data_IF_918737899134
#
_entry.id   IF_918737899134
#
_cell.length_a   1.000
_cell.length_b   1.000
_cell.length_c   1.000
_cell.angle_alpha   90.00
_cell.angle_beta   90.00
_cell.angle_gamma   90.00
#
_symmetry.space_group_name_H-M   'P 1'
#
loop_
_entity.id
_entity.type
_entity.pdbx_description
1 polymer ?
#
# COMPACT_ATOMS: atom_id res chain seq x y z
N UNK A 1 -27.80 7.76 -32.97
CA UNK A 1 -28.30 9.33 -32.37
C UNK A 1 -28.29 8.61 -30.42
N UNK A 2 -27.64 9.83 -29.93
CA UNK A 2 -27.43 9.45 -28.44
C UNK A 2 -28.88 9.11 -27.42
N UNK A 3 -29.66 8.36 -27.09
CA UNK A 3 -30.66 8.54 -26.38
C UNK A 3 -30.50 9.61 -25.08
N UNK A 4 -29.04 10.04 -24.69
CA UNK A 4 -28.57 11.29 -23.70
C UNK A 4 -29.37 12.46 -24.24
N UNK A 5 -29.42 13.50 -23.34
CA UNK A 5 -29.09 15.29 -23.70
C UNK A 5 -28.14 15.38 -23.73
N UNK A 6 -27.60 16.61 -24.61
CA UNK A 6 -26.30 16.83 -24.44
C UNK A 6 -26.09 17.53 -23.31
N UNK A 7 -24.83 17.72 -22.89
CA UNK A 7 -24.26 18.01 -21.62
C UNK A 7 -24.45 20.25 -21.46
N UNK A 8 -25.19 20.63 -20.39
CA UNK A 8 -25.22 21.60 -20.27
C UNK A 8 -23.98 22.10 -19.66
N UNK A 9 -23.61 23.82 -19.48
CA UNK A 9 -22.16 24.20 -18.92
C UNK A 9 -22.45 24.36 -17.43
N UNK A 10 -23.77 24.28 -17.24
CA UNK A 10 -24.48 24.51 -15.63
C UNK A 10 -24.34 22.91 -14.74
N UNK A 11 -23.84 22.12 -15.48
CA UNK A 11 -24.31 20.19 -14.97
C UNK A 11 -23.29 20.20 -14.04
N UNK A 12 -21.93 20.78 -14.52
CA UNK A 12 -20.82 20.90 -13.44
C UNK A 12 -20.82 21.72 -11.58
N UNK A 13 -22.08 22.84 -11.58
CA UNK A 13 -22.49 23.58 -10.45
C UNK A 13 -23.66 22.82 -10.03
N UNK A 14 -24.43 22.19 -10.52
CA UNK A 14 -25.69 21.38 -10.65
C UNK A 14 -25.77 20.33 -9.91
N UNK A 15 -24.66 19.32 -10.45
CA UNK A 15 -24.73 18.41 -10.51
C UNK A 15 -23.34 17.62 -9.57
N UNK A 16 -22.19 18.17 -9.97
CA UNK A 16 -21.35 17.56 -9.36
C UNK A 16 -20.48 18.77 -8.30
N UNK A 17 -20.27 19.71 -7.85
CA UNK A 17 -19.22 20.50 -7.34
C UNK A 17 -19.84 21.56 -7.30
N UNK A 18 -20.75 22.40 -6.27
CA UNK A 18 -21.32 23.41 -6.68
C UNK A 18 -21.03 24.70 -6.07
N UNK A 19 -20.07 24.48 -4.87
CA UNK A 19 -19.13 25.43 -4.27
C UNK A 19 -18.12 25.30 -4.48
N UNK A 20 -17.16 24.35 -5.62
CA UNK A 20 -16.15 24.76 -6.43
C UNK A 20 -16.40 25.36 -7.82
N UNK A 21 -17.47 25.30 -8.18
CA UNK A 21 -17.93 26.03 -9.27
C UNK A 21 -18.27 27.68 -9.20
N UNK A 22 -18.60 27.42 -7.68
CA UNK A 22 -18.96 28.99 -7.23
C UNK A 22 -17.51 29.63 -7.14
N UNK A 23 -15.94 29.26 -6.53
CA UNK A 23 -15.25 29.59 -6.15
C UNK A 23 -14.29 29.74 -7.60
N UNK A 24 -13.58 28.90 -8.65
CA UNK A 24 -13.83 29.18 -10.05
C UNK A 24 -14.12 30.41 -11.20
N UNK A 25 -15.30 30.59 -10.37
CA UNK A 25 -16.12 31.47 -11.12
C UNK A 25 -15.62 33.06 -10.43
N UNK A 26 -15.49 32.96 -9.11
CA UNK A 26 -15.09 34.26 -8.21
C UNK A 26 -13.72 34.68 -8.49
N UNK A 27 -12.46 33.63 -9.13
CA UNK A 27 -11.74 33.93 -9.55
C UNK A 27 -11.26 33.95 -10.91
N UNK A 28 -11.88 34.01 -12.06
CA UNK A 28 -12.01 33.60 -13.13
C UNK A 28 -11.52 32.78 -13.97
N UNK A 29 -11.14 31.57 -13.13
CA UNK A 29 -10.75 29.91 -13.31
C UNK A 29 -12.02 29.26 -13.94
N UNK A 30 -13.17 29.21 -14.12
CA UNK A 30 -14.49 28.80 -14.84
C UNK A 30 -14.07 28.48 -16.15
N UNK A 31 -13.25 28.07 -16.60
CA UNK A 31 -12.61 27.77 -18.07
C UNK A 31 -12.91 26.12 -18.60
N UNK A 32 -13.57 25.85 -19.22
CA UNK A 32 -13.72 24.74 -19.85
C UNK A 32 -12.57 24.73 -21.30
N UNK A 33 -11.63 23.87 -20.94
CA UNK A 33 -10.98 23.71 -21.93
C UNK A 33 -10.95 22.51 -22.45
N UNK A 34 -11.31 22.47 -23.80
CA UNK A 34 -11.47 21.33 -25.14
C UNK A 34 -10.60 20.78 -25.79
N UNK A 35 -9.77 21.29 -25.68
CA UNK A 35 -8.44 20.71 -26.22
C UNK A 35 -7.44 20.70 -25.13
N UNK A 36 -6.23 19.96 -25.59
CA UNK A 36 -4.31 20.63 -25.05
C UNK A 36 -3.68 19.76 -25.88
N UNK A 37 -2.68 20.19 -25.93
CA UNK A 37 -1.23 19.86 -26.64
C UNK A 37 -0.18 20.16 -26.43
N UNK A 38 1.06 19.75 -26.12
CA UNK A 38 2.04 20.32 -26.12
C UNK A 38 1.67 21.10 -24.41
N UNK A 39 2.61 21.79 -24.20
CA UNK A 39 2.42 23.07 -22.92
C UNK A 39 1.22 23.83 -22.88
N UNK A 40 0.10 23.61 -23.90
CA UNK A 40 -0.93 24.12 -24.28
C UNK A 40 -2.24 23.42 -23.96
N UNK A 41 -3.22 24.32 -23.52
CA UNK A 41 -4.72 24.28 -23.48
C UNK A 41 -5.22 24.99 -24.68
N UNK A 42 -6.82 24.95 -24.62
CA UNK A 42 -7.53 25.75 -25.70
C UNK A 42 -9.00 25.29 -24.52
N UNK A 43 -9.45 26.44 -24.15
CA UNK A 43 -10.65 26.99 -24.10
C UNK A 43 -11.92 27.20 -25.16
N UNK A 44 -13.16 26.68 -25.12
CA UNK A 44 -13.85 27.56 -26.12
C UNK A 44 -14.76 28.96 -25.44
N UNK A 45 -14.75 30.01 -25.66
CA UNK A 45 -15.69 31.21 -25.53
C UNK A 45 -16.96 31.22 -25.83
N UNK A 46 -17.73 31.78 -25.49
CA UNK A 46 -18.97 32.14 -25.83
C UNK A 46 -19.42 32.02 -27.38
N UNK A 47 -18.72 32.88 -28.06
CA UNK A 47 -18.74 33.09 -29.85
C UNK A 47 -18.31 31.82 -30.23
N UNK A 48 -17.81 30.80 -29.54
CA UNK A 48 -17.45 29.36 -30.18
C UNK A 48 -16.19 29.08 -30.68
N UNK A 49 -15.20 30.53 -30.52
CA UNK A 49 -13.55 30.26 -30.43
C UNK A 49 -12.90 29.17 -29.99
N UNK A 50 -11.93 28.99 -30.13
CA UNK A 50 -10.59 28.38 -29.29
C UNK A 50 -9.84 29.79 -29.43
N UNK A 51 -9.15 30.04 -27.85
CA UNK A 51 -8.48 30.49 -27.15
C UNK A 51 -7.28 29.77 -26.46
N UNK A 52 -6.20 29.62 -26.68
CA UNK A 52 -4.83 28.93 -26.25
C UNK A 52 -4.16 29.83 -24.85
N UNK A 53 -3.92 28.94 -24.12
CA UNK A 53 -3.17 29.23 -22.88
C UNK A 53 -2.22 28.38 -22.69
N UNK A 54 -0.78 29.08 -22.27
CA UNK A 54 0.29 28.42 -21.42
C UNK A 54 -0.05 27.54 -20.73
N UNK A 55 0.04 26.59 -20.18
CA UNK A 55 -0.02 25.74 -18.88
C UNK A 55 0.70 25.73 -18.19
N UNK A 56 1.34 26.46 -16.91
CA UNK A 56 2.15 26.42 -16.21
C UNK A 56 1.61 25.83 -15.05
N UNK A 57 0.78 25.15 -14.47
CA UNK A 57 0.38 24.00 -13.84
C UNK A 57 0.25 22.86 -14.04
N UNK A 58 0.41 22.26 -15.31
CA UNK A 58 0.97 20.86 -16.18
C UNK A 58 0.89 19.67 -14.88
N UNK A 59 -1.05 19.92 -14.86
CA UNK A 59 -1.36 18.94 -14.00
C UNK A 59 -0.68 18.34 -12.67
N UNK A 60 -0.12 19.42 -12.36
CA UNK A 60 1.11 18.94 -10.94
C UNK A 60 2.18 18.31 -11.42
N UNK A 61 2.74 17.84 -12.40
CA UNK A 61 3.48 17.63 -12.72
C UNK A 61 3.69 16.50 -13.38
N UNK A 62 2.41 15.87 -13.87
CA UNK A 62 1.98 14.62 -14.78
C UNK A 62 1.85 15.14 -16.05
N UNK A 63 1.99 16.20 -16.89
CA UNK A 63 2.34 16.58 -18.15
C UNK A 63 3.86 16.83 -18.31
N UNK A 64 4.66 16.00 -18.19
CA UNK A 64 5.91 16.75 -17.92
C UNK A 64 6.80 16.43 -19.46
N UNK A 65 5.57 15.67 -20.21
CA UNK A 65 6.16 15.37 -21.91
C UNK A 65 5.16 16.30 -22.77
N UNK A 66 4.14 17.17 -21.98
CA UNK A 66 2.76 18.06 -22.22
C UNK A 66 2.10 17.15 -22.66
N UNK A 67 0.67 17.55 -22.48
CA UNK A 67 -0.34 17.51 -23.31
C UNK A 67 -0.61 16.68 -24.49
N UNK A 68 -1.36 15.13 -24.31
CA UNK A 68 -1.62 14.29 -25.51
C UNK A 68 -0.25 14.25 -26.57
N UNK A 69 1.17 13.96 -26.32
CA UNK A 69 2.60 13.80 -26.85
C UNK A 69 2.15 12.73 -27.74
N UNK A 70 2.54 13.09 -29.14
CA UNK A 70 1.95 12.24 -30.11
C UNK A 70 2.45 10.85 -30.48
N UNK A 71 3.48 10.85 -29.88
CA UNK A 71 4.26 9.53 -29.61
C UNK A 71 3.31 8.68 -28.52
N UNK A 72 2.67 9.07 -27.50
CA UNK A 72 1.50 8.06 -26.26
C UNK A 72 0.55 8.38 -27.02
N UNK A 73 -0.09 9.52 -27.71
CA UNK A 73 -1.36 8.96 -28.40
C UNK A 73 -1.07 7.33 -29.46
N UNK A 74 -0.42 7.91 -30.03
CA UNK A 74 0.12 7.12 -31.09
C UNK A 74 0.28 5.66 -30.46
N UNK A 75 0.78 5.16 -29.77
CA UNK A 75 0.96 4.06 -29.47
C UNK A 75 -0.47 3.52 -28.29
N UNK A 76 -0.66 4.47 -27.50
CA UNK A 76 -2.08 4.01 -27.12
C UNK A 76 -3.30 3.49 -27.86
N UNK A 77 -3.73 4.40 -29.14
CA UNK A 77 -4.48 3.65 -30.39
C UNK A 77 -4.09 2.65 -31.15
N UNK A 78 -2.97 2.61 -31.35
CA UNK A 78 -2.36 1.33 -31.65
C UNK A 78 -2.50 -0.13 -30.60
N UNK A 79 -2.61 0.13 -29.25
CA UNK A 79 -2.89 -0.88 -28.33
C UNK A 79 -4.26 -1.38 -28.28
N UNK A 80 -5.33 0.21 -28.45
CA UNK A 80 -6.92 -0.57 -28.99
C UNK A 80 -7.15 -1.13 -29.60
N UNK A 81 -6.55 -0.85 -31.27
CA UNK A 81 -6.57 -1.32 -32.45
C UNK A 81 -6.29 -2.93 -32.05
N UNK A 82 -5.25 -2.86 -31.53
CA UNK A 82 -5.02 -4.67 -31.47
C UNK A 82 -5.27 -5.10 -30.32
N UNK A 83 -6.44 -4.61 -29.69
CA UNK A 83 -7.33 -5.04 -28.90
C UNK A 83 -6.61 -5.58 -27.92
N UNK A 84 -5.70 -4.90 -27.36
CA UNK A 84 -5.04 -5.21 -26.37
C UNK A 84 -5.66 -5.78 -24.63
N UNK A 85 -5.36 -6.73 -24.01
CA UNK A 85 -6.52 -7.24 -22.93
C UNK A 85 -6.25 -5.97 -21.81
N UNK A 86 -6.83 -4.95 -21.48
CA UNK A 86 -6.73 -4.30 -20.15
C UNK A 86 -7.12 -4.77 -18.85
N UNK A 87 -7.77 -5.37 -18.69
CA UNK A 87 -8.45 -6.04 -17.05
C UNK A 87 -7.66 -7.63 -17.72
N UNK A 88 -6.92 -8.33 -16.78
CA UNK A 88 -6.56 -9.60 -17.02
C UNK A 88 -6.07 -10.37 -15.75
N UNK A 89 -6.53 -9.91 -14.70
CA UNK A 89 -6.31 -10.15 -13.81
C UNK A 89 -6.31 -11.77 -13.48
N UNK A 90 -5.13 -11.86 -12.56
CA UNK A 90 -4.32 -12.85 -12.33
C UNK A 90 -3.67 -13.70 -13.58
N UNK A 91 -3.41 -13.18 -14.47
CA UNK A 91 -2.46 -13.37 -15.54
C UNK A 91 -1.29 -12.97 -15.54
N UNK A 92 -0.36 -13.50 -16.10
CA UNK A 92 1.35 -13.25 -16.55
C UNK A 92 0.81 -11.77 -17.56
N UNK A 93 1.84 -10.62 -16.76
CA UNK A 93 2.17 -9.14 -17.93
C UNK A 93 3.15 -8.97 -18.24
N UNK A 94 3.74 -9.64 -19.30
CA UNK A 94 4.98 -9.59 -19.85
C UNK A 94 5.60 -7.61 -19.40
N UNK A 95 4.30 -7.17 -20.34
CA UNK A 95 4.93 -5.34 -20.62
C UNK A 95 4.54 -5.21 -18.98
N UNK A 96 3.94 -5.41 -18.35
CA UNK A 96 4.41 -5.02 -16.64
C UNK A 96 5.50 -5.81 -15.74
N UNK A 97 6.14 -6.37 -16.35
CA UNK A 97 7.46 -7.00 -16.17
C UNK A 97 8.52 -6.43 -16.73
N UNK A 98 8.03 -6.09 -18.00
CA UNK A 98 9.40 -5.40 -18.67
C UNK A 98 9.62 -3.86 -18.24
N UNK A 99 8.47 -3.17 -17.90
CA UNK A 99 8.54 -2.05 -16.75
C UNK A 99 9.09 -2.21 -16.07
N UNK A 100 8.65 -3.27 -14.75
CA UNK A 100 9.34 -3.08 -13.36
C UNK A 100 11.13 -3.56 -13.67
N UNK A 101 11.38 -4.48 -14.83
CA UNK A 101 12.90 -4.70 -14.92
C UNK A 101 13.69 -3.49 -15.02
N UNK A 102 12.56 -2.65 -15.98
CA UNK A 102 13.48 -0.93 -16.43
C UNK A 102 13.63 -0.26 -15.43
N UNK A 103 12.68 -0.27 -14.21
CA UNK A 103 12.69 0.85 -13.34
C UNK A 103 13.89 0.25 -12.14
N UNK A 104 14.00 -0.99 -11.60
CA UNK A 104 14.74 -1.93 -11.45
C UNK A 104 16.33 -1.19 -11.49
N UNK A 105 16.37 -1.82 -12.64
CA UNK A 105 17.65 -1.53 -13.48
C UNK A 105 18.32 0.18 -12.78
N UNK A 106 17.51 1.00 -12.86
CA UNK A 106 17.32 2.25 -12.68
C UNK A 106 17.68 2.87 -11.54
N UNK A 107 16.83 2.12 -10.21
CA UNK A 107 17.05 2.34 -9.13
C UNK A 107 18.61 2.06 -8.57
N UNK A 108 18.71 0.40 -9.40
CA UNK A 108 19.80 -0.06 -8.51
C UNK A 108 20.81 0.49 -8.94
N UNK A 109 20.89 0.93 -10.20
CA UNK A 109 22.25 1.84 -10.59
C UNK A 109 22.25 3.52 -9.18
N UNK A 110 21.18 3.99 -9.34
CA UNK A 110 21.47 5.10 -8.39
C UNK A 110 21.42 4.54 -6.88
N UNK A 111 20.69 3.59 -6.04
CA UNK A 111 21.20 3.07 -5.08
C UNK A 111 22.48 2.28 -4.99
N UNK A 112 22.40 1.51 -5.46
CA UNK A 112 23.47 0.20 -5.27
C UNK A 112 22.80 -1.07 -4.83
N UNK A 113 21.70 -1.11 -4.66
CA UNK A 113 20.94 -2.63 -4.31
C UNK A 113 19.80 -2.85 -5.26
N UNK A 114 19.47 -4.26 -4.68
CA UNK A 114 18.02 -4.72 -5.66
C UNK A 114 16.97 -4.05 -5.30
N UNK A 115 15.86 -4.24 -6.13
CA UNK A 115 14.45 -3.72 -5.86
C UNK A 115 13.29 -4.71 -6.08
N UNK A 116 12.54 -4.46 -6.12
CA UNK A 116 11.07 -5.48 -6.60
C UNK A 116 10.12 -3.98 -6.88
N UNK A 117 9.46 -4.18 -7.64
CA UNK A 117 8.49 -2.81 -8.03
C UNK A 117 7.26 -3.34 -7.44
N UNK A 118 6.02 -2.79 -6.75
CA UNK A 118 4.59 -2.94 -7.09
C UNK A 118 3.91 -1.69 -7.80
N UNK A 119 3.01 -2.25 -8.99
CA UNK A 119 2.56 -1.13 -9.64
C UNK A 119 1.19 -1.15 -8.78
N UNK A 120 0.77 0.43 -9.18
CA UNK A 120 -0.97 1.16 -8.10
C UNK A 120 -1.07 2.18 -9.47
N UNK A 121 -2.83 2.59 -9.19
CA UNK A 121 -2.88 3.24 -9.87
C UNK A 121 -3.08 5.13 -9.25
N UNK A 122 -2.20 4.83 -8.42
CA UNK A 122 -2.25 6.15 -8.19
C UNK A 122 -0.63 6.46 -6.88
N UNK A 123 -0.04 7.58 -6.58
CA UNK A 123 0.55 7.86 -5.75
C UNK A 123 0.28 7.58 -4.67
N UNK A 124 -0.91 7.81 -4.20
CA UNK A 124 -1.70 7.68 -2.67
C UNK A 124 -1.62 6.04 -2.51
N UNK A 125 -2.08 5.55 -3.38
CA UNK A 125 -2.12 4.06 -3.35
C UNK A 125 -0.16 3.40 -3.44
N UNK A 126 0.53 3.95 -3.97
CA UNK A 126 1.92 3.75 -3.84
C UNK A 126 2.59 4.08 -2.33
N UNK A 127 1.66 5.21 -1.88
CA UNK A 127 2.27 5.39 -0.27
C UNK A 127 2.18 4.16 0.38
N UNK A 128 0.80 4.02 0.58
CA UNK A 128 -0.22 2.64 0.95
C UNK A 128 0.72 1.33 0.96
N UNK A 129 0.97 0.86 0.14
CA UNK A 129 1.24 0.28 -0.90
C UNK A 129 3.07 -0.08 0.59
N UNK A 130 3.99 1.07 0.48
CA UNK A 130 4.45 1.02 1.20
C UNK A 130 4.74 1.21 2.83
N UNK A 131 3.96 1.50 3.28
CA UNK A 131 3.44 1.40 4.70
C UNK A 131 3.05 0.37 5.11
N UNK A 132 2.25 -0.69 4.39
CA UNK A 132 1.82 -1.91 4.34
C UNK A 132 2.83 -2.77 4.70
N UNK A 133 3.89 -2.68 3.36
CA UNK A 133 5.13 -3.12 3.61
C UNK A 133 6.03 -3.50 4.72
N UNK A 134 6.42 -2.24 4.93
CA UNK A 134 6.88 -1.35 6.18
C UNK A 134 6.16 -1.95 7.48
N UNK A 135 5.06 -2.23 7.79
CA UNK A 135 4.28 -2.62 8.78
C UNK A 135 4.54 -3.92 8.83
N UNK A 136 4.14 -4.85 7.51
CA UNK A 136 4.13 -6.16 7.36
C UNK A 136 6.20 -6.69 7.88
N UNK A 137 6.99 -6.04 7.51
CA UNK A 137 8.44 -6.36 7.70
C UNK A 137 8.76 -5.87 9.79
N UNK A 138 7.87 -5.24 9.95
CA UNK A 138 7.85 -4.63 11.52
C UNK A 138 7.53 -5.96 11.96
N UNK A 139 6.26 -6.64 11.56
CA UNK A 139 5.42 -7.41 12.83
C UNK A 139 6.51 -8.84 12.40
N UNK A 140 7.17 -9.31 11.22
CA UNK A 140 8.10 -10.20 11.45
C UNK A 140 9.10 -10.31 12.21
N UNK A 141 9.96 -8.82 12.45
CA UNK A 141 10.78 -8.58 13.30
C UNK A 141 10.44 -8.81 14.97
N UNK A 142 9.17 -8.12 15.30
CA UNK A 142 8.71 -8.48 16.33
C UNK A 142 8.84 -9.90 16.92
N UNK A 143 7.64 -10.48 16.23
CA UNK A 143 7.73 -12.61 16.16
C UNK A 143 9.25 -12.96 16.31
N UNK A 144 10.18 -12.45 15.25
CA UNK A 144 11.67 -12.89 15.78
C UNK A 144 12.15 -12.73 17.51
N UNK A 145 11.66 -11.67 17.68
CA UNK A 145 12.47 -11.15 19.10
C UNK A 145 11.79 -11.88 19.88
N UNK A 146 10.43 -11.72 19.42
CA UNK A 146 9.51 -13.02 21.07
C UNK A 146 9.77 -14.15 21.01
N UNK A 147 10.20 -15.05 19.15
CA UNK A 147 10.74 -16.40 19.73
C UNK A 147 11.98 -16.14 20.29
N UNK A 148 12.76 -15.39 20.04
CA UNK A 148 14.22 -15.35 21.17
C UNK A 148 13.79 -15.41 22.50
N UNK A 149 13.29 -14.39 22.85
CA UNK A 149 12.91 -14.40 24.14
C UNK A 149 11.79 -15.60 24.43
N UNK A 150 11.47 -16.17 24.23
CA UNK A 150 10.54 -17.39 24.42
C UNK A 150 11.77 -18.65 24.69
N UNK A 151 12.95 -18.46 23.77
CA UNK A 151 14.12 -19.70 23.29
C UNK A 151 15.06 -19.36 24.82
N UNK A 152 15.73 -18.36 25.41
CA UNK A 152 15.96 -17.41 26.07
C UNK A 152 15.36 -18.22 27.24
N UNK A 153 13.82 -17.67 27.51
CA UNK A 153 13.66 -18.71 28.88
C UNK A 153 13.64 -19.81 28.73
N UNK A 154 13.26 -20.37 28.13
CA UNK A 154 13.14 -22.04 27.76
C UNK A 154 14.72 -22.69 28.39
N UNK A 155 15.72 -21.70 27.75
CA UNK A 155 16.94 -22.08 28.39
C UNK A 155 17.30 -22.19 29.46
N UNK A 156 17.00 -21.02 30.27
CA UNK A 156 16.81 -20.47 31.59
C UNK A 156 16.60 -21.50 32.20
N UNK A 157 15.15 -21.99 32.17
CA UNK A 157 14.11 -22.50 32.90
C UNK A 157 14.27 -24.39 33.01
N UNK A 158 15.33 -24.71 31.66
CA UNK A 158 16.62 -26.03 32.27
C UNK A 158 17.45 -26.03 32.43
N UNK A 159 18.35 -25.08 33.01
CA UNK A 159 19.51 -25.32 34.44
C UNK A 159 18.89 -25.72 35.69
N UNK A 160 19.48 -26.62 36.06
CA UNK A 160 19.13 -27.21 37.36
C UNK A 160 19.28 -25.94 39.07
N UNK A 161 19.89 -24.74 38.47
CA UNK A 161 19.89 -23.90 39.36
C UNK A 161 19.06 -22.69 39.40
N UNK A 162 18.16 -22.94 37.97
CA UNK A 162 17.26 -21.74 37.44
C UNK A 162 16.07 -21.14 38.84
N UNK A 163 15.77 -21.65 40.00
CA UNK A 163 15.00 -21.37 40.52
C UNK A 163 15.73 -20.30 41.86
N UNK A 164 16.69 -20.61 41.61
CA UNK A 164 17.56 -19.59 43.03
C UNK A 164 17.90 -18.07 41.86
N UNK A 165 17.66 -18.17 40.73
CA UNK A 165 18.49 -17.32 39.94
C UNK A 165 17.53 -16.31 39.33
N UNK A 166 15.93 -16.88 39.10
CA UNK A 166 14.56 -16.14 38.52
C UNK A 166 13.92 -15.88 39.64
N UNK A 167 13.96 -13.79 40.09
CA UNK A 167 12.78 -13.72 40.86
C UNK A 167 11.46 -13.91 40.24
N UNK A 168 10.89 -14.35 41.22
CA UNK A 168 9.11 -15.03 41.43
C UNK A 168 8.55 -13.51 40.73
N UNK A 169 8.91 -12.23 40.41
CA UNK A 169 7.61 -11.13 39.65
C UNK A 169 8.29 -11.48 38.54
N UNK A 170 9.18 -11.84 37.96
CA UNK A 170 10.07 -12.03 36.27
C UNK A 170 8.49 -13.22 35.58
N UNK A 171 8.60 -14.48 36.52
CA UNK A 171 7.40 -15.22 36.51
C UNK A 171 6.21 -14.97 36.03
N UNK A 172 5.74 -14.46 37.37
CA UNK A 172 4.37 -13.32 37.23
C UNK A 172 4.09 -12.35 36.07
N UNK A 173 4.97 -12.09 35.71
CA UNK A 173 5.20 -11.23 34.42
C UNK A 173 4.77 -11.73 33.40
N UNK A 174 5.86 -12.98 33.03
CA UNK A 174 5.43 -13.72 31.62
C UNK A 174 4.54 -14.47 31.77
N UNK A 175 3.41 -14.99 33.06
CA UNK A 175 2.38 -15.48 32.87
C UNK A 175 1.28 -14.37 32.52
N UNK A 176 1.38 -12.77 32.82
CA UNK A 176 0.28 -12.22 32.59
C UNK A 176 0.39 -11.75 30.92
N UNK A 177 1.10 -11.96 30.36
CA UNK A 177 1.68 -11.69 29.25
C UNK A 177 0.93 -12.54 28.14
N UNK A 178 0.49 -13.52 28.59
CA UNK A 178 0.22 -14.37 27.47
C UNK A 178 -1.43 -14.97 27.51
N UNK A 179 -1.84 -13.54 27.60
CA UNK A 179 -3.34 -13.43 27.59
C UNK A 179 -4.64 -12.60 27.00
N UNK A 180 -3.94 -11.62 26.24
CA UNK A 180 -4.92 -10.43 24.97
C UNK A 180 -3.87 -10.09 24.05
N UNK A 181 -2.55 -10.10 24.16
CA UNK A 181 -2.12 -9.13 22.86
C UNK A 181 -1.36 -9.84 21.44
N UNK A 182 -2.09 -11.44 21.46
CA UNK A 182 -1.82 -12.44 20.22
C UNK A 182 -2.91 -13.25 19.98
N UNK A 183 -4.49 -12.47 19.59
CA UNK A 183 -5.34 -13.12 19.04
C UNK A 183 -5.24 -12.33 17.69
N UNK A 184 -4.02 -13.00 16.63
CA UNK A 184 -4.76 -13.58 15.13
C UNK A 184 -3.66 -14.47 14.89
N UNK A 185 -3.12 -15.82 15.22
CA UNK A 185 -3.02 -16.71 13.81
C UNK A 185 -3.13 -17.88 14.67
N UNK A 186 -4.25 -19.01 15.17
CA UNK A 186 -4.80 -20.37 14.83
C UNK A 186 -3.68 -21.40 15.21
N UNK A 187 -2.41 -21.49 15.99
CA UNK A 187 -1.39 -22.22 15.72
C UNK A 187 -0.70 -22.39 17.45
N UNK A 188 -0.99 -21.71 18.33
CA UNK A 188 -0.56 -21.91 19.72
C UNK A 188 -1.17 -22.46 20.77
N UNK A 189 -2.68 -23.02 20.36
CA UNK A 189 -3.42 -23.60 21.54
C UNK A 189 -3.19 -25.25 21.71
N UNK A 190 -2.42 -25.83 20.81
CA UNK A 190 -2.38 -27.02 21.05
C UNK A 190 -0.45 -27.37 21.89
N UNK A 191 0.18 -26.33 21.50
CA UNK A 191 1.43 -25.48 22.01
C UNK A 191 1.58 -25.47 23.77
N UNK A 192 0.42 -24.84 23.69
CA UNK A 192 -0.02 -24.36 25.10
C UNK A 192 -0.96 -25.06 26.14
N UNK A 193 -1.82 -26.41 25.57
CA UNK A 193 -1.59 -27.41 26.24
C UNK A 193 -0.66 -28.31 26.55
N UNK A 194 0.07 -28.71 25.53
CA UNK A 194 1.19 -29.34 25.49
C UNK A 194 2.17 -29.03 26.63
N UNK A 195 2.48 -27.52 26.83
CA UNK A 195 3.10 -27.11 27.99
C UNK A 195 2.53 -26.97 29.79
N UNK A 196 0.99 -26.78 29.27
CA UNK A 196 0.52 -27.23 30.92
C UNK A 196 0.56 -28.80 31.45
N UNK A 197 0.68 -29.24 30.38
CA UNK A 197 0.56 -30.81 30.54
C UNK A 197 1.94 -31.42 30.79
N UNK A 198 2.69 -31.17 30.54
CA UNK A 198 4.16 -31.00 30.58
C UNK A 198 4.49 -30.44 32.32
N UNK A 199 4.09 -29.12 32.54
CA UNK A 199 4.34 -28.62 33.84
C UNK A 199 3.14 -29.22 34.87
N UNK A 200 2.41 -29.90 34.55
CA UNK A 200 1.39 -30.93 35.84
C UNK A 200 2.33 -32.01 35.87
N UNK A 201 3.06 -32.66 35.17
CA UNK A 201 3.44 -33.89 35.08
C UNK A 201 4.51 -33.84 36.26
N UNK A 202 5.57 -32.54 35.84
CA UNK A 202 6.78 -32.21 36.62
C UNK A 202 6.54 -31.63 38.15
N UNK A 203 5.23 -30.69 38.44
CA UNK A 203 4.83 -30.49 39.84
C UNK A 203 4.19 -31.48 40.29
N UNK A 204 3.09 -32.15 39.88
CA UNK A 204 3.13 -33.67 40.20
C UNK A 204 3.93 -34.85 41.15
N UNK A 205 5.21 -34.85 40.39
CA UNK A 205 5.91 -35.58 40.91
C UNK A 205 6.74 -35.28 42.13
N UNK A 206 6.98 -33.91 42.30
CA UNK A 206 7.99 -33.40 43.63
C UNK A 206 6.70 -33.19 44.71
N UNK A 207 5.66 -34.00 44.91
CA UNK A 207 4.79 -33.84 45.69
C UNK A 207 4.33 -35.17 46.63
N UNK A 208 5.67 -35.93 46.39
CA UNK A 208 5.62 -37.19 47.17
C UNK A 208 6.87 -37.65 47.95
N UNK A 209 7.99 -36.08 48.15
CA UNK A 209 9.08 -36.32 49.15
C UNK A 209 9.14 -35.62 50.20
N UNK A 210 8.20 -35.49 51.29
CA UNK A 210 8.01 -34.38 52.24
C UNK A 210 6.88 -35.30 53.33
N UNK A 211 7.71 -36.31 53.26
CA UNK A 211 7.16 -37.46 54.70
C UNK A 211 7.91 -36.24 56.35
#
# INVERSE_FOLDING_TARGET
>A
MSPFPLPEATDYQSYLKPRVATLLRSVGLDKEYVRAQGDYLLYRTDEGVEHRVLDLVGGFGSTILGHNHPELVDLLSRALMDRTPVMAQGSIRTQAGYLAKTLCNLMEERTGTEWIVTLTNSGAEAIEAAVKHAMYRKSIQIDDILEQQQNTLLEILTRPDWKEHIPDAVLRLYLKCTRSELDERFSQQKLLQSYADALQQILSKDLHLVD
#
